data_IF_820664902396
#
_entry.id   IF_820664902396
#
_cell.length_a   1.000
_cell.length_b   1.000
_cell.length_c   1.000
_cell.angle_alpha   90.00
_cell.angle_beta   90.00
_cell.angle_gamma   90.00
#
_symmetry.space_group_name_H-M   'P 1'
#
loop_
_entity.id
_entity.type
_entity.pdbx_description
1 polymer ?
#
# COMPACT_ATOMS: atom_id res chain seq x y z
N UNK A 1 8.19 0.76 6.88
CA UNK A 1 7.70 1.43 7.72
C UNK A 1 9.16 1.88 8.89
N UNK A 2 10.42 0.53 9.18
CA UNK A 2 11.65 0.86 9.66
C UNK A 2 12.32 1.98 8.87
N UNK A 3 12.12 2.32 7.48
CA UNK A 3 12.89 3.09 6.62
C UNK A 3 12.79 4.39 6.91
N UNK A 4 11.21 4.51 7.34
CA UNK A 4 10.58 6.14 7.64
C UNK A 4 11.27 6.42 9.37
N UNK A 5 11.33 5.58 10.31
CA UNK A 5 11.46 5.49 11.47
C UNK A 5 12.73 6.02 11.53
N UNK A 6 13.90 5.70 11.14
CA UNK A 6 15.30 5.51 10.99
C UNK A 6 16.15 6.85 10.17
N UNK A 7 14.88 7.20 9.39
CA UNK A 7 15.39 8.26 8.41
C UNK A 7 14.88 9.71 9.53
N UNK A 8 16.06 10.64 9.82
CA UNK A 8 16.36 11.55 10.66
C UNK A 8 15.83 13.14 9.34
N UNK A 9 15.85 13.35 8.65
CA UNK A 9 15.21 14.60 8.23
C UNK A 9 14.27 13.63 6.21
N UNK A 10 12.85 13.97 6.36
CA UNK A 10 12.48 13.57 5.20
C UNK A 10 12.22 14.65 4.32
N UNK A 11 12.33 14.96 3.22
CA UNK A 11 12.14 15.90 2.14
C UNK A 11 10.61 15.94 1.59
N UNK A 12 9.74 14.74 1.53
CA UNK A 12 9.00 14.59 0.94
C UNK A 12 8.04 13.82 2.91
N UNK A 13 6.68 14.02 2.26
CA UNK A 13 5.69 13.32 3.03
C UNK A 13 5.61 11.94 2.80
N UNK A 14 5.59 10.91 4.32
CA UNK A 14 5.96 9.40 3.81
C UNK A 14 4.99 8.78 4.75
N UNK A 15 3.76 7.86 3.89
CA UNK A 15 2.86 7.14 4.67
C UNK A 15 3.09 5.70 4.34
N UNK A 16 2.72 5.12 5.55
CA UNK A 16 3.03 3.52 5.73
C UNK A 16 1.18 3.52 5.90
N UNK A 17 0.83 2.39 4.93
CA UNK A 17 -0.42 2.02 4.87
C UNK A 17 -0.64 0.53 5.07
N UNK A 18 -0.85 0.05 5.67
CA UNK A 18 -1.29 -1.43 6.21
C UNK A 18 -2.70 -1.72 6.11
N UNK A 19 -2.98 -2.56 4.94
CA UNK A 19 -5.11 -2.44 4.80
C UNK A 19 -5.60 -4.04 4.77
N UNK A 20 -6.51 -4.01 5.41
CA UNK A 20 -7.29 -5.04 5.77
C UNK A 20 -8.27 -5.40 4.37
N UNK A 21 -8.90 -6.65 4.58
CA UNK A 21 -9.71 -6.86 3.30
C UNK A 21 -9.06 -7.38 1.97
N UNK A 22 -7.50 -7.69 1.58
CA UNK A 22 -6.82 -7.55 0.43
C UNK A 22 -7.47 -8.84 0.26
N UNK A 23 -7.26 -10.08 1.21
CA UNK A 23 -7.70 -11.65 0.63
C UNK A 23 -9.32 -11.73 0.30
N UNK A 24 -10.29 -11.18 0.21
CA UNK A 24 -11.43 -10.76 -0.33
C UNK A 24 -11.60 -9.74 -0.86
N UNK A 25 -10.78 -9.25 -1.82
CA UNK A 25 -11.01 -8.54 -2.45
C UNK A 25 -10.68 -6.93 -2.30
N UNK A 26 -10.12 -6.21 -1.50
CA UNK A 26 -9.93 -5.23 -0.71
C UNK A 26 -11.20 -4.67 -0.98
N UNK A 27 -12.57 -5.43 -0.70
CA UNK A 27 -13.27 -4.57 -0.79
C UNK A 27 -14.38 -4.23 1.11
N UNK A 28 -15.54 -3.72 0.97
CA UNK A 28 -16.09 -2.98 2.32
C UNK A 28 -15.25 -1.56 2.67
N UNK A 29 -15.74 -1.15 4.22
CA UNK A 29 -15.76 0.48 4.61
C UNK A 29 -13.91 0.97 4.93
N UNK A 30 -13.15 -0.08 4.62
CA UNK A 30 -11.49 0.03 4.94
C UNK A 30 -10.69 -0.39 4.03
N UNK A 31 -11.00 -1.04 3.30
CA UNK A 31 -10.46 -1.79 1.84
C UNK A 31 -9.89 -0.79 0.86
N UNK A 32 -9.03 -1.19 0.15
CA UNK A 32 -8.85 -0.60 -0.75
C UNK A 32 -8.96 0.26 -1.61
N UNK A 33 -10.45 -0.53 -2.11
CA UNK A 33 -11.36 0.14 -2.96
C UNK A 33 -12.18 0.95 -2.52
N UNK A 34 -12.25 1.00 -1.36
CA UNK A 34 -13.01 1.80 -0.16
C UNK A 34 -12.53 3.77 -1.08
N UNK A 35 -13.21 4.67 -0.46
CA UNK A 35 -12.62 5.58 -0.34
C UNK A 35 -12.12 6.68 1.49
N UNK A 36 -11.97 5.25 2.49
CA UNK A 36 -11.14 5.42 3.36
C UNK A 36 -9.71 6.06 3.50
N UNK A 37 -8.65 5.61 2.17
CA UNK A 37 -7.54 5.69 2.41
C UNK A 37 -7.82 7.79 2.02
N UNK A 38 -8.44 8.15 1.10
CA UNK A 38 -8.24 8.92 0.23
C UNK A 38 -9.45 10.00 1.55
N UNK A 39 -10.06 9.98 1.82
CA UNK A 39 -10.90 10.76 2.62
C UNK A 39 -9.51 11.17 4.09
N UNK A 40 -9.28 9.97 4.52
CA UNK A 40 -8.31 9.74 5.40
C UNK A 40 -6.71 11.30 5.39
N UNK A 41 -6.21 11.15 3.98
CA UNK A 41 -5.44 11.96 3.73
C UNK A 41 -6.57 13.67 3.11
N UNK A 42 -7.17 13.47 3.27
CA UNK A 42 -7.93 14.66 2.88
C UNK A 42 -8.31 15.48 3.94
N UNK A 43 -8.74 14.95 5.55
CA UNK A 43 -8.68 15.12 6.44
C UNK A 43 -7.00 16.17 7.01
N UNK A 44 -6.66 14.68 7.11
CA UNK A 44 -4.95 15.00 7.35
C UNK A 44 -4.40 16.55 6.88
N UNK A 45 -4.80 16.69 5.27
CA UNK A 45 -3.93 17.71 4.59
C UNK A 45 -5.39 19.00 4.80
N UNK A 46 -6.53 18.78 5.41
CA UNK A 46 -7.31 20.22 5.79
C UNK A 46 -6.22 20.39 7.30
N UNK A 47 -6.39 19.84 8.00
CA UNK A 47 -5.46 19.90 9.17
C UNK A 47 -4.57 20.59 9.41
N UNK A 48 -3.51 20.41 8.06
CA UNK A 48 -2.48 21.01 8.09
C UNK A 48 -2.28 22.27 7.22
N UNK A 49 -3.90 22.70 6.99
CA UNK A 49 -3.89 24.23 6.07
C UNK A 49 -4.03 23.68 4.69
N UNK A 50 -4.38 22.61 4.33
CA UNK A 50 -4.17 22.33 2.61
C UNK A 50 -5.37 21.58 2.39
N UNK A 51 -6.40 22.16 2.76
CA UNK A 51 -7.97 21.54 2.82
C UNK A 51 -8.60 22.00 1.07
N UNK A 52 -8.12 21.90 -0.06
CA UNK A 52 -8.50 22.14 -1.05
C UNK A 52 -9.14 20.81 -1.41
N UNK A 53 -9.90 19.86 -2.17
CA UNK A 53 -10.50 18.95 -2.85
C UNK A 53 -8.89 19.07 -4.45
N UNK A 54 -8.79 19.98 -4.83
CA UNK A 54 -7.72 20.12 -6.01
C UNK A 54 -6.73 19.80 -5.57
N UNK A 55 -5.70 20.05 -4.00
CA UNK A 55 -4.91 20.04 -3.35
C UNK A 55 -4.72 18.45 -3.28
N UNK A 56 -5.37 18.22 -2.65
CA UNK A 56 -5.52 16.83 -2.56
C UNK A 56 -5.49 15.24 -4.25
N UNK A 57 -5.81 16.51 -4.88
CA UNK A 57 -5.90 15.40 -6.22
C UNK A 57 -4.48 15.70 -6.74
N UNK A 58 -3.65 17.17 -6.66
CA UNK A 58 -2.04 17.02 -6.86
C UNK A 58 -1.38 16.31 -6.43
N UNK A 59 -1.56 16.42 -4.95
CA UNK A 59 -0.73 15.54 -4.16
C UNK A 59 -0.37 13.89 -4.21
N UNK A 60 -1.74 13.51 -4.73
CA UNK A 60 -1.77 12.13 -4.78
C UNK A 60 -1.07 11.51 -6.44
N UNK A 61 -1.54 12.76 -7.26
CA UNK A 61 -1.20 12.50 -8.76
C UNK A 61 0.65 12.81 -8.91
N UNK A 62 1.16 13.44 -7.64
CA UNK A 62 2.68 13.91 -7.52
C UNK A 62 2.97 12.78 -6.50
N UNK A 63 2.65 11.41 -5.96
CA UNK A 63 2.59 10.44 -5.22
C UNK A 63 3.50 9.27 -5.93
N UNK A 64 4.52 8.83 -5.15
CA UNK A 64 4.79 7.64 -5.85
C UNK A 64 4.12 6.56 -4.80
N UNK A 65 3.95 5.19 -5.16
CA UNK A 65 3.61 4.30 -4.52
C UNK A 65 4.62 3.00 -4.31
N UNK A 66 4.62 2.60 -3.60
CA UNK A 66 5.29 1.17 -3.42
C UNK A 66 4.14 0.18 -3.07
N UNK A 67 4.10 -1.23 -3.51
CA UNK A 67 3.01 -2.02 -3.26
C UNK A 67 3.92 -3.60 -2.97
N UNK A 68 3.74 -3.71 -1.62
CA UNK A 68 4.27 -4.70 -0.91
C UNK A 68 3.40 -5.93 -0.59
N UNK A 69 3.83 -7.19 -0.93
CA UNK A 69 2.36 -8.16 -0.70
C UNK A 69 3.50 -9.56 0.20
N UNK A 70 3.15 -10.42 0.55
CA UNK A 70 3.87 -11.58 0.36
C UNK A 70 3.29 -12.37 -0.86
N UNK A 71 4.40 -13.32 -1.41
CA UNK A 71 3.75 -14.11 -2.26
C UNK A 71 3.39 -15.71 -2.00
N UNK A 72 2.58 -16.61 -2.45
CA UNK A 72 2.33 -17.81 -2.48
C UNK A 72 3.51 -18.66 -1.92
N UNK A 73 3.71 -19.44 -0.98
CA UNK A 73 5.02 -20.52 -1.56
C UNK A 73 4.67 -21.37 -2.37
N UNK A 74 5.52 -22.36 -3.02
CA UNK A 74 5.16 -23.51 -3.66
C UNK A 74 4.49 -24.62 -2.92
N UNK A 75 3.26 -24.93 -3.60
CA UNK A 75 2.75 -26.06 -3.06
C UNK A 75 2.81 -27.34 -3.54
N UNK A 76 3.08 -28.45 -3.80
CA UNK A 76 3.21 -29.62 -5.03
C UNK A 76 2.22 -29.83 -5.37
N UNK A 77 0.89 -29.68 -4.41
CA UNK A 77 -0.17 -30.50 -4.60
C UNK A 77 -1.03 -29.32 -5.11
N UNK A 78 -0.58 -28.21 -5.14
CA UNK A 78 -1.28 -27.38 -6.17
C UNK A 78 -0.56 -26.07 -6.92
N UNK A 79 0.38 -26.92 -7.90
CA UNK A 79 1.18 -26.20 -8.57
C UNK A 79 0.79 -25.19 -9.47
N UNK A 80 -1.09 -25.35 -9.68
CA UNK A 80 -1.26 -24.16 -10.96
C UNK A 80 -1.36 -22.85 -10.07
N UNK A 81 -0.89 -22.74 -8.96
CA UNK A 81 -1.37 -21.62 -8.18
C UNK A 81 -0.05 -20.59 -8.21
N UNK A 82 1.09 -20.98 -8.96
CA UNK A 82 2.24 -20.18 -9.01
C UNK A 82 3.75 -21.28 -9.61
N UNK A 83 4.20 -20.57 -10.52
CA UNK A 83 5.64 -20.70 -10.89
C UNK A 83 6.11 -21.54 -10.59
N UNK A 84 7.14 -22.51 -10.46
CA UNK A 84 7.75 -23.68 -9.38
C UNK A 84 9.12 -22.37 -9.02
N UNK A 85 9.65 -21.97 -9.93
CA UNK A 85 10.81 -20.57 -9.72
C UNK A 85 10.90 -19.84 -9.06
N UNK A 86 9.65 -19.01 -9.24
CA UNK A 86 9.47 -17.90 -8.41
C UNK A 86 9.15 -18.25 -6.77
N UNK A 87 8.22 -19.24 -6.63
CA UNK A 87 7.48 -19.68 -5.59
C UNK A 87 8.30 -20.76 -4.44
N UNK A 88 9.24 -21.18 -4.46
CA UNK A 88 9.93 -21.33 -3.34
C UNK A 88 9.99 -20.77 -1.88
N UNK A 89 10.31 -21.33 -1.31
CA UNK A 89 9.94 -20.85 0.19
C UNK A 89 11.44 -19.42 0.56
N UNK A 90 11.06 -18.78 0.77
CA UNK A 90 12.46 -17.72 0.57
C UNK A 90 12.21 -17.23 -0.45
N UNK A 91 12.37 -17.17 -1.45
CA UNK A 91 12.47 -16.52 -2.87
C UNK A 91 12.28 -15.24 -2.52
N UNK A 92 12.40 -14.38 -3.51
CA UNK A 92 11.89 -13.05 -3.37
C UNK A 92 10.46 -12.32 -3.72
N UNK A 93 9.93 -11.58 -3.00
CA UNK A 93 8.48 -11.21 -3.55
C UNK A 93 8.32 -10.85 -4.78
N UNK A 94 7.49 -11.47 -5.45
CA UNK A 94 6.82 -10.31 -6.98
C UNK A 94 6.55 -9.41 -6.90
N UNK A 95 6.77 -8.19 -7.27
CA UNK A 95 6.07 -6.82 -7.31
C UNK A 95 5.44 -6.50 -8.67
#
# INVERSE_FOLDING_TARGET
MLAQINVANVERTSITLIVDKEEIGSVGATGMTSRFFENTVAEIMTLAGEGSPLALRRALARSRMLSSDVSAGFDPLRRQVRDQECSLYGSRPVL
#
